data_IF_433628815244
#
_entry.id   IF_433628815244
#
_cell.length_a   1.000
_cell.length_b   1.000
_cell.length_c   1.000
_cell.angle_alpha   90.00
_cell.angle_beta   90.00
_cell.angle_gamma   90.00
#
_symmetry.space_group_name_H-M   'P 1'
#
loop_
_entity.id
_entity.type
_entity.pdbx_description
1 polymer ?
#
# COMPACT_ATOMS: atom_id res chain seq x y z
N UNK A 1 -11.33 -5.08 32.53
CA UNK A 1 -11.99 -4.96 30.90
C UNK A 1 -10.84 -3.98 30.33
N UNK A 2 -9.97 -4.50 29.60
CA UNK A 2 -8.84 -3.55 29.22
C UNK A 2 -9.76 -3.13 27.72
N UNK A 3 -9.53 -2.38 27.39
CA UNK A 3 -10.10 -1.38 26.31
C UNK A 3 -9.59 -2.20 25.01
N UNK A 4 -10.20 -3.36 24.28
CA UNK A 4 -9.69 -3.54 23.27
C UNK A 4 -9.49 -2.69 21.95
N UNK A 5 -9.47 -1.74 21.90
CA UNK A 5 -8.97 -0.83 20.76
C UNK A 5 -8.03 -1.46 20.23
N UNK A 6 -7.86 -2.06 18.79
CA UNK A 6 -7.05 -2.74 18.01
C UNK A 6 -5.64 -1.14 17.90
N UNK A 7 -4.64 -1.92 17.91
CA UNK A 7 -3.32 -1.27 17.54
C UNK A 7 -3.47 -0.87 16.12
N UNK A 8 -3.45 0.34 16.16
CA UNK A 8 -3.43 1.05 14.43
C UNK A 8 -1.89 1.14 13.82
N UNK A 9 -2.00 0.47 12.77
CA UNK A 9 -0.80 0.58 11.68
C UNK A 9 -1.10 1.21 10.96
N UNK A 10 0.39 1.91 10.26
CA UNK A 10 0.51 2.30 8.82
C UNK A 10 1.18 1.24 7.92
N UNK A 11 0.57 0.76 6.77
CA UNK A 11 1.28 0.41 5.96
C UNK A 11 1.39 0.29 5.24
N UNK A 12 2.57 0.30 4.45
CA UNK A 12 2.80 0.61 3.06
C UNK A 12 3.53 -0.82 2.15
N UNK A 13 2.78 -1.16 0.52
CA UNK A 13 3.32 -2.42 0.13
C UNK A 13 3.70 -1.74 -1.05
N UNK A 14 4.86 -2.29 -1.11
CA UNK A 14 5.62 -1.82 -2.47
C UNK A 14 6.12 -3.01 -3.50
N UNK A 15 5.43 -2.99 -4.77
CA UNK A 15 5.52 -3.78 -5.89
C UNK A 15 6.09 -3.07 -6.84
N UNK A 16 6.71 -3.89 -7.63
CA UNK A 16 7.19 -3.64 -9.14
C UNK A 16 7.38 -4.98 -10.00
N UNK A 17 7.46 -4.78 -11.21
CA UNK A 17 7.35 -5.23 -12.23
C UNK A 17 8.48 -5.33 -13.76
N UNK A 18 7.71 -5.58 -14.85
CA UNK A 18 7.69 -5.17 -16.12
C UNK A 18 6.81 -3.66 -16.28
N UNK A 19 7.63 -2.63 -17.57
CA UNK A 19 7.33 -1.59 -17.39
C UNK A 19 5.65 -1.78 -18.13
N UNK A 20 4.59 -1.23 -17.31
CA UNK A 20 2.88 -0.92 -17.94
C UNK A 20 3.02 0.58 -18.64
N UNK A 21 2.17 0.48 -19.47
CA UNK A 21 1.71 2.03 -19.86
C UNK A 21 0.80 2.49 -18.71
N UNK A 22 1.61 3.93 -18.60
CA UNK A 22 1.39 4.73 -17.30
C UNK A 22 -0.51 4.63 -16.91
N UNK A 23 -1.07 4.79 -17.55
CA UNK A 23 -2.79 5.35 -17.89
C UNK A 23 -3.50 3.87 -17.68
N UNK A 24 -2.76 3.18 -18.43
CA UNK A 24 -3.06 1.63 -17.98
C UNK A 24 -3.45 1.31 -16.08
N UNK A 25 -2.26 1.34 -15.79
CA UNK A 25 -1.91 1.14 -14.26
C UNK A 25 -2.32 2.51 -13.39
N UNK A 26 -2.88 3.70 -13.64
CA UNK A 26 -4.03 4.08 -13.46
C UNK A 26 -5.28 3.58 -13.24
N UNK A 27 -5.48 3.31 -13.93
CA UNK A 27 -6.69 2.27 -14.07
C UNK A 27 -7.42 1.71 -13.86
N UNK A 28 -6.42 0.83 -13.41
CA UNK A 28 -6.42 -0.82 -12.89
C UNK A 28 -6.37 -0.33 -11.16
N UNK A 29 -5.51 0.60 -10.78
CA UNK A 29 -5.27 1.35 -9.57
C UNK A 29 -6.41 2.55 -9.03
N UNK A 30 -7.32 2.86 -9.72
CA UNK A 30 -8.45 3.27 -9.43
C UNK A 30 -9.51 2.40 -8.94
N UNK A 31 -9.52 1.01 -10.28
CA UNK A 31 -10.21 -0.27 -9.51
C UNK A 31 -10.19 -0.66 -8.31
N UNK A 32 -8.49 -0.69 -8.06
CA UNK A 32 -8.67 -1.56 -6.43
C UNK A 32 -8.98 -0.69 -5.25
N UNK A 33 -8.87 0.52 -5.70
CA UNK A 33 -8.92 1.71 -4.80
C UNK A 33 -10.61 1.37 -4.34
N UNK A 34 -11.41 1.65 -5.75
CA UNK A 34 -12.61 1.36 -5.49
C UNK A 34 -12.96 0.17 -4.68
N UNK A 35 -12.48 -1.33 -5.26
CA UNK A 35 -12.85 -2.32 -4.61
C UNK A 35 -12.28 -2.67 -3.01
N UNK A 36 -11.27 -1.47 -2.51
CA UNK A 36 -10.99 -1.60 -1.24
C UNK A 36 -10.69 -0.13 -0.62
N UNK A 37 -11.78 0.93 -0.07
CA UNK A 37 -12.15 1.74 -0.18
C UNK A 37 -11.18 2.45 1.35
N UNK A 38 -10.45 1.28 2.17
CA UNK A 38 -9.91 1.62 3.32
C UNK A 38 -8.07 2.01 2.52
N UNK A 39 -7.84 2.33 1.42
CA UNK A 39 -6.67 2.61 0.87
C UNK A 39 -6.69 3.98 0.62
N UNK A 40 -5.49 4.69 1.50
CA UNK A 40 -5.70 6.06 2.18
C UNK A 40 -4.81 6.73 0.76
N UNK A 41 -3.44 5.83 0.11
CA UNK A 41 -2.73 6.53 -0.97
C UNK A 41 -2.12 5.73 -1.96
N UNK A 42 -1.97 6.07 -2.92
CA UNK A 42 -1.19 5.36 -4.01
C UNK A 42 -0.24 6.29 -4.95
N UNK A 43 1.01 5.65 -5.10
CA UNK A 43 1.66 6.62 -6.14
C UNK A 43 2.38 5.17 -6.83
N UNK A 44 2.45 5.90 -8.17
CA UNK A 44 2.85 4.77 -9.00
C UNK A 44 3.76 5.36 -10.49
N UNK A 45 4.22 4.79 -10.94
CA UNK A 45 5.08 4.60 -12.18
C UNK A 45 4.86 3.73 -13.14
N UNK A 46 5.58 3.81 -14.04
CA UNK A 46 5.44 2.68 -15.17
C UNK A 46 6.05 1.06 -14.96
N UNK A 47 6.45 1.21 -13.74
CA UNK A 47 6.98 -0.10 -13.76
C UNK A 47 7.22 -0.85 -11.75
N UNK A 48 6.31 0.57 -11.00
CA UNK A 48 6.21 0.08 -9.42
C UNK A 48 4.73 1.28 -9.26
N UNK A 49 4.24 0.31 -8.28
CA UNK A 49 3.62 1.07 -7.30
C UNK A 49 4.09 1.13 -5.73
N UNK A 50 3.03 1.79 -4.69
CA UNK A 50 3.35 1.90 -3.59
C UNK A 50 1.59 2.11 -3.04
N UNK A 51 1.43 1.30 -2.00
CA UNK A 51 0.10 1.23 -1.65
C UNK A 51 0.19 1.87 -0.37
N UNK A 52 -0.61 2.47 0.28
CA UNK A 52 -0.38 2.94 1.59
C UNK A 52 -1.85 2.72 2.43
N UNK A 53 -2.05 2.84 3.14
CA UNK A 53 -3.50 2.27 4.19
C UNK A 53 -3.20 2.45 5.77
N UNK A 54 -4.23 2.49 6.55
CA UNK A 54 -4.14 2.04 7.89
C UNK A 54 -4.89 0.72 8.12
N UNK A 55 -4.55 -0.17 9.35
CA UNK A 55 -5.04 -1.24 9.67
C UNK A 55 -5.19 -1.64 11.16
N UNK A 56 -6.32 -2.26 11.40
CA UNK A 56 -6.12 -2.56 13.23
C UNK A 56 -5.85 -3.68 13.16
N UNK A 57 -5.20 -4.12 13.91
CA UNK A 57 -4.25 -5.28 14.48
C UNK A 57 -3.89 -5.54 15.98
N UNK A 58 -3.86 -6.54 16.18
CA UNK A 58 -3.25 -7.04 17.81
C UNK A 58 -1.40 -7.33 17.50
N UNK A 59 -1.21 -7.72 15.99
CA UNK A 59 0.33 -7.95 16.21
C UNK A 59 0.51 -7.26 14.62
N UNK A 60 2.03 -7.12 14.18
CA UNK A 60 2.49 -6.44 13.33
C UNK A 60 2.45 -7.79 11.69
N UNK A 61 2.59 -8.67 12.64
CA UNK A 61 2.89 -9.98 12.05
C UNK A 61 1.53 -10.09 11.26
N UNK A 62 0.47 -9.84 12.01
CA UNK A 62 -1.19 -10.41 11.48
C UNK A 62 -1.23 -9.32 10.25
N UNK A 63 -1.31 -7.83 10.22
CA UNK A 63 -0.96 -7.03 9.78
C UNK A 63 -0.52 -7.36 8.17
N UNK A 64 0.94 -7.30 8.30
CA UNK A 64 1.44 -7.55 7.87
C UNK A 64 1.13 -8.75 6.56
N UNK A 65 0.78 -9.73 7.07
CA UNK A 65 0.12 -10.95 6.42
C UNK A 65 -1.28 -11.07 5.46
N UNK A 66 -1.90 -9.66 6.63
CA UNK A 66 -3.22 -9.57 5.64
C UNK A 66 -2.87 -8.85 4.16
N UNK A 67 -1.38 -7.39 4.74
CA UNK A 67 -1.61 -6.74 3.16
C UNK A 67 -0.94 -7.29 2.30
N UNK A 68 0.12 -8.37 2.66
CA UNK A 68 0.46 -9.53 1.40
C UNK A 68 -0.48 -10.25 0.66
N UNK A 69 -1.36 -10.03 1.35
CA UNK A 69 -2.91 -11.22 0.48
C UNK A 69 -3.87 -10.31 -0.35
N UNK A 70 -3.66 -8.94 -0.04
CA UNK A 70 -4.46 -7.91 -0.83
C UNK A 70 -3.91 -7.99 -1.87
N UNK A 71 -2.83 -7.83 -2.17
CA UNK A 71 -2.22 -7.55 -3.48
C UNK A 71 -2.40 -9.81 -4.30
N UNK A 72 -1.96 -10.12 -3.64
CA UNK A 72 -1.70 -11.93 -4.77
C UNK A 72 -3.64 -11.60 -4.52
N UNK A 73 -4.61 -11.03 -4.09
CA UNK A 73 -5.91 -11.51 -4.21
C UNK A 73 -6.62 -10.52 -5.06
N UNK A 74 -6.22 -9.59 -5.34
CA UNK A 74 -6.84 -8.41 -6.03
C UNK A 74 -6.29 -8.30 -7.10
N UNK A 75 -5.08 -8.92 -7.44
CA UNK A 75 -4.13 -8.60 -8.66
C UNK A 75 -5.11 -8.50 -9.59
N UNK A 76 -5.71 -9.37 -10.26
CA UNK A 76 -6.37 -10.09 -11.42
C UNK A 76 -8.27 -9.47 -11.30
N UNK A 77 -8.40 -9.20 -10.31
CA UNK A 77 -10.01 -8.91 -9.93
C UNK A 77 -9.71 -6.78 -10.76
N UNK A 78 -8.49 -6.29 -10.32
CA UNK A 78 -8.56 -4.89 -10.70
C UNK A 78 -7.75 -4.99 -12.12
N UNK A 79 -7.55 -5.77 -12.88
CA UNK A 79 -6.96 -5.82 -13.92
C UNK A 79 -5.50 -5.30 -13.53
N UNK A 80 -4.67 -5.45 -12.64
CA UNK A 80 -3.18 -4.78 -11.85
C UNK A 80 -2.11 -5.79 -13.27
N UNK A 81 -1.50 -4.97 -13.34
CA UNK A 81 0.30 -5.42 -13.95
C UNK A 81 0.55 -7.18 -13.33
N UNK A 82 1.40 -8.25 -13.36
CA UNK A 82 2.21 -9.46 -13.31
C UNK A 82 3.25 -8.48 -11.99
N UNK A 83 2.88 -7.51 -11.57
CA UNK A 83 3.92 -7.13 -10.43
C UNK A 83 3.82 -8.23 -9.03
N UNK A 84 5.11 -8.02 -8.77
CA UNK A 84 5.41 -9.15 -7.76
C UNK A 84 5.73 -7.84 -5.87
N UNK A 85 5.23 -8.35 -5.50
CA UNK A 85 5.52 -7.42 -3.86
C UNK A 85 7.14 -7.61 -3.56
N UNK A 86 7.60 -6.37 -3.72
CA UNK A 86 8.89 -5.95 -3.54
C UNK A 86 9.57 -5.61 -2.47
N UNK A 87 8.75 -4.69 -1.69
CA UNK A 87 8.41 -4.46 -0.56
C UNK A 87 7.29 -4.46 1.06
N UNK A 88 7.95 -4.40 1.84
CA UNK A 88 6.54 -3.97 3.11
C UNK A 88 7.10 -3.73 3.65
N UNK A 89 6.48 -2.25 4.57
CA UNK A 89 6.52 -1.32 5.93
C UNK A 89 5.33 -1.71 6.73
N UNK A 90 5.72 -1.69 7.50
CA UNK A 90 4.33 -1.98 8.83
C UNK A 90 5.12 -1.18 9.91
N UNK A 91 4.47 0.10 10.22
CA UNK A 91 4.47 0.92 11.26
C UNK A 91 3.94 1.29 12.22
N UNK A 92 3.78 0.69 13.25
CA UNK A 92 2.70 1.18 14.72
C UNK A 92 2.52 2.77 14.51
N UNK A 93 1.04 3.54 15.02
CA UNK A 93 0.85 4.96 14.52
C UNK A 93 1.73 5.62 15.51
N UNK A 94 1.84 4.73 17.29
CA UNK A 94 2.70 5.47 17.75
C UNK A 94 4.25 6.05 17.11
N UNK A 95 5.07 5.23 16.65
CA UNK A 95 6.25 4.94 16.10
C UNK A 95 5.98 5.37 15.25
N UNK A 96 5.40 6.09 13.95
CA UNK A 96 5.78 6.84 13.05
C UNK A 96 4.81 8.27 13.18
N UNK A 97 3.80 8.53 14.06
CA UNK A 97 3.59 9.90 14.68
C UNK A 97 4.97 10.38 15.23
N UNK A 98 6.17 9.45 15.93
CA UNK A 98 7.05 10.22 16.48
C UNK A 98 8.71 10.47 15.39
N UNK A 99 8.06 9.53 14.12
CA UNK A 99 8.78 10.10 13.10
C UNK A 99 8.55 11.40 12.10
N UNK A 100 6.92 12.16 12.51
CA UNK A 100 6.84 12.96 12.21
C UNK A 100 6.13 12.85 10.88
N UNK A 101 5.14 11.37 10.64
CA UNK A 101 4.32 11.49 9.73
C UNK A 101 5.59 11.07 8.46
N UNK A 102 6.52 11.32 8.22
CA UNK A 102 7.60 11.27 6.98
C UNK A 102 7.92 9.68 6.49
N UNK A 103 7.47 9.78 5.22
CA UNK A 103 8.10 8.64 4.61
C UNK A 103 9.36 8.12 4.39
N UNK A 104 9.81 6.88 4.82
CA UNK A 104 11.34 6.90 4.61
C UNK A 104 11.77 7.27 3.16
N UNK A 105 13.14 7.51 3.07
CA UNK A 105 13.70 8.27 2.09
C UNK A 105 14.42 7.20 1.35
N UNK A 106 13.25 6.08 0.48
CA UNK A 106 13.69 4.85 -0.69
C UNK A 106 12.33 4.84 -1.41
N UNK A 107 12.82 4.71 -2.79
CA UNK A 107 12.49 4.79 -3.94
C UNK A 107 11.34 6.09 -4.79
N UNK A 108 11.73 7.17 -4.37
CA UNK A 108 10.87 7.98 -5.53
C UNK A 108 12.06 8.32 -6.62
N UNK A 109 11.65 7.79 -7.46
CA UNK A 109 11.93 8.45 -9.07
C UNK A 109 10.92 8.94 -9.65
N UNK A 110 11.39 10.36 -10.03
CA UNK A 110 10.93 11.94 -9.95
C UNK A 110 9.27 11.85 -10.89
N UNK A 111 9.11 10.71 -11.41
CA UNK A 111 7.72 9.97 -12.58
C UNK A 111 6.62 9.85 -11.47
N UNK A 112 6.31 9.52 -10.28
CA UNK A 112 5.30 9.18 -9.76
C UNK A 112 4.32 10.41 -9.69
N UNK A 113 3.11 9.61 -10.16
CA UNK A 113 1.98 9.81 -10.07
C UNK A 113 1.63 9.69 -8.44
N UNK A 114 1.28 11.16 -7.93
CA UNK A 114 0.56 10.76 -6.11
C UNK A 114 -1.53 10.96 -6.46
N UNK A 115 -2.06 9.42 -6.00
CA UNK A 115 -3.80 9.92 -6.07
C UNK A 115 -3.95 9.45 -4.14
N UNK A 116 -5.05 10.63 -4.28
CA UNK A 116 -5.48 10.72 -3.08
C UNK A 116 -6.94 10.53 -3.32
N UNK A 117 -7.13 9.50 -2.36
CA UNK A 117 -8.82 9.10 -2.81
C UNK A 117 -9.92 9.81 -1.91
#
# INVERSE_FOLDING_TARGET
>A
MVDAAGRLWHVTVTVAGNVVEPLLVRSALSRLSEQRPFIDSVAFTGDSAELQFWDEGDSMLDVASLALRLWTEHRESAGLPSWEVVGLEVVEKSLRDRRGGGRPLGFHSPTSVQFRL
#
